data_IF_024482819047
#
_entry.id   IF_024482819047
#
_cell.length_a   1.000
_cell.length_b   1.000
_cell.length_c   1.000
_cell.angle_alpha   90.00
_cell.angle_beta   90.00
_cell.angle_gamma   90.00
#
_symmetry.space_group_name_H-M   'P 1'
#
loop_
_entity.id
_entity.type
_entity.pdbx_description
1 polymer ?
#
# COMPACT_ATOMS: atom_id res chain seq x y z
N UNK A 1 -12.88 3.24 -10.55
CA UNK A 1 -12.55 4.70 -10.42
C UNK A 1 -11.00 4.65 -10.16
N UNK A 2 -9.81 5.59 -10.33
CA UNK A 2 -9.08 5.73 -10.00
C UNK A 2 -8.38 6.52 -9.03
N UNK A 3 -8.11 6.30 -8.07
CA UNK A 3 -7.29 7.26 -6.71
C UNK A 3 -6.38 6.79 -6.87
N UNK A 4 -5.35 8.05 -7.00
CA UNK A 4 -3.92 8.63 -7.58
C UNK A 4 -3.77 9.49 -6.15
N UNK A 5 -2.60 9.39 -5.54
CA UNK A 5 -2.00 9.91 -4.19
C UNK A 5 -0.58 9.77 -4.28
N UNK A 6 -0.23 11.17 -4.60
CA UNK A 6 1.60 11.35 -4.21
C UNK A 6 1.81 12.22 -3.38
N UNK A 7 3.01 11.71 -2.92
CA UNK A 7 3.99 12.52 -1.69
C UNK A 7 5.54 12.83 -1.65
N UNK A 8 6.14 13.93 -1.18
CA UNK A 8 7.97 13.64 -0.97
C UNK A 8 8.19 13.02 -0.44
N UNK A 9 9.22 12.14 -0.31
CA UNK A 9 10.43 11.51 0.97
C UNK A 9 11.39 12.38 0.66
N UNK A 10 11.86 12.76 2.39
CA UNK A 10 13.07 13.42 1.88
C UNK A 10 14.20 11.77 2.25
N UNK A 11 14.08 11.14 1.57
CA UNK A 11 15.63 9.91 1.59
C UNK A 11 15.89 9.58 -0.37
N UNK A 12 16.73 9.10 -0.28
CA UNK A 12 16.66 8.55 -1.63
C UNK A 12 15.50 7.77 -2.43
N UNK A 13 15.12 7.18 -3.73
CA UNK A 13 14.72 6.80 -4.52
C UNK A 13 15.47 5.42 -4.23
N UNK A 14 16.53 4.84 -4.32
CA UNK A 14 16.70 3.53 -3.67
C UNK A 14 16.74 3.01 -2.53
N UNK A 15 16.67 4.07 -1.46
CA UNK A 15 16.25 3.61 -0.19
C UNK A 15 15.20 3.33 0.66
N UNK A 16 13.92 4.09 0.00
CA UNK A 16 12.79 4.35 -0.45
C UNK A 16 12.22 2.90 -0.30
N UNK A 17 12.54 2.44 -2.21
CA UNK A 17 12.38 1.33 -2.85
C UNK A 17 12.75 -0.08 -1.47
N UNK A 18 13.94 0.04 -1.45
CA UNK A 18 14.49 -0.91 -0.44
C UNK A 18 13.66 -0.94 0.62
N UNK A 19 13.18 -0.29 1.53
CA UNK A 19 12.04 -0.42 2.77
C UNK A 19 10.86 -0.70 2.04
N UNK A 20 9.93 -0.17 1.06
CA UNK A 20 8.82 -0.53 0.71
C UNK A 20 8.58 -1.71 0.18
N UNK A 21 9.45 -2.25 -0.20
CA UNK A 21 9.40 -3.68 -0.34
C UNK A 21 9.26 -4.70 0.44
N UNK A 22 9.52 -4.10 1.65
CA UNK A 22 9.31 -4.67 2.86
C UNK A 22 7.86 -5.00 3.66
N UNK A 23 7.41 -6.23 4.00
CA UNK A 23 5.90 -6.06 4.61
C UNK A 23 5.69 -5.76 5.80
N UNK A 24 7.07 -5.45 6.70
CA UNK A 24 7.21 -4.64 7.91
C UNK A 24 6.76 -3.14 7.64
N UNK A 25 6.93 -2.68 6.79
CA UNK A 25 6.39 -1.29 6.57
C UNK A 25 5.07 -1.01 5.73
N UNK A 26 4.41 -2.15 5.15
CA UNK A 26 3.54 -2.17 5.02
C UNK A 26 2.38 -1.92 6.30
N UNK A 27 2.96 -2.86 6.89
CA UNK A 27 2.22 -3.48 8.60
C UNK A 27 2.70 -1.64 9.30
N UNK A 28 3.72 -1.08 9.27
CA UNK A 28 3.73 0.41 9.75
C UNK A 28 2.92 1.12 9.24
N UNK A 29 2.51 1.77 8.03
CA UNK A 29 1.77 2.35 7.58
C UNK A 29 0.25 2.09 7.68
N UNK A 30 0.24 1.13 7.75
CA UNK A 30 -1.47 0.46 8.16
C UNK A 30 -2.12 0.77 9.26
N UNK A 31 -1.22 0.69 10.37
CA UNK A 31 -1.46 0.76 11.83
C UNK A 31 -1.75 1.96 12.11
N UNK A 32 -3.50 1.85 13.05
CA UNK A 32 -3.73 2.52 13.16
C UNK A 32 -4.94 2.60 12.90
N UNK A 33 -5.49 2.64 11.44
CA UNK A 33 -6.57 2.68 10.65
C UNK A 33 -6.98 1.03 10.28
N UNK A 34 -5.95 0.12 10.09
CA UNK A 34 -6.37 -1.02 9.54
C UNK A 34 -5.46 -2.07 10.12
N UNK A 35 -5.88 -3.31 10.85
CA UNK A 35 -5.18 -4.69 11.38
C UNK A 35 -5.26 -5.57 10.39
N UNK A 36 -4.52 -6.69 10.57
CA UNK A 36 -5.15 -7.94 9.28
C UNK A 36 -5.10 -8.84 10.85
N UNK A 37 -5.88 -10.12 10.37
CA UNK A 37 -5.44 -11.23 10.96
C UNK A 37 -5.39 -12.19 9.92
N UNK A 38 -4.13 -12.52 10.42
CA UNK A 38 -3.14 -13.47 9.09
C UNK A 38 -3.58 -14.94 9.72
N UNK A 39 -3.64 -16.18 8.44
CA UNK A 39 -3.49 -17.44 8.80
C UNK A 39 -2.30 -18.00 8.89
N UNK A 40 -1.22 -17.03 7.98
CA UNK A 40 0.23 -17.69 7.95
C UNK A 40 0.90 -15.76 8.20
N UNK A 41 2.13 -15.91 8.38
CA UNK A 41 3.11 -14.69 8.57
C UNK A 41 3.20 -13.83 7.31
N UNK A 42 3.35 -12.95 7.14
CA UNK A 42 3.67 -11.96 5.76
C UNK A 42 5.44 -12.25 5.18
N UNK A 43 5.62 -12.47 3.99
CA UNK A 43 6.53 -12.27 3.96
C UNK A 43 7.63 -11.39 4.14
N UNK A 44 8.48 -11.76 4.30
CA UNK A 44 10.15 -10.57 4.34
C UNK A 44 9.67 -9.45 3.72
N UNK A 45 9.75 -10.32 2.79
CA UNK A 45 9.56 -9.08 1.57
C UNK A 45 8.62 -9.11 -0.07
N UNK A 46 8.05 -8.35 -0.53
CA UNK A 46 7.70 -8.79 -1.70
C UNK A 46 7.37 -9.38 -2.53
N UNK A 47 7.45 -10.02 -3.57
CA UNK A 47 7.65 -10.95 -4.20
C UNK A 47 6.35 -11.02 -5.64
N UNK A 48 7.06 -11.02 -7.00
CA UNK A 48 5.65 -11.28 -7.50
C UNK A 48 5.28 -12.86 -7.44
N UNK A 49 4.69 -13.24 -8.04
CA UNK A 49 3.55 -14.49 -7.41
C UNK A 49 2.75 -14.49 -5.91
N UNK A 50 3.51 -13.72 -4.92
CA UNK A 50 2.80 -14.04 -3.77
C UNK A 50 1.58 -13.81 -3.68
N UNK A 51 0.69 -14.43 -2.21
CA UNK A 51 -0.82 -14.46 -1.82
C UNK A 51 -0.58 -14.59 -0.58
N UNK A 52 -1.83 -12.96 -0.30
CA UNK A 52 -1.90 -13.09 0.82
C UNK A 52 -3.04 -13.30 1.20
N UNK A 53 -3.83 -14.28 2.19
CA UNK A 53 -4.91 -13.57 2.60
C UNK A 53 -4.97 -13.24 4.19
N UNK A 54 -5.59 -12.31 4.27
CA UNK A 54 -6.03 -11.69 5.30
C UNK A 54 -7.64 -11.36 5.73
N UNK A 55 -7.62 -11.25 6.85
CA UNK A 55 -9.21 -10.72 7.48
C UNK A 55 -8.90 -9.57 7.93
N UNK A 56 -9.52 -8.76 7.33
CA UNK A 56 -9.02 -6.83 7.78
C UNK A 56 -10.38 -6.52 9.24
N UNK A 57 -9.59 -5.62 10.22
CA UNK A 57 -9.95 -5.03 11.11
C UNK A 57 -9.86 -3.85 10.78
N UNK A 58 -10.88 -3.04 11.10
CA UNK A 58 -11.29 -1.50 10.93
C UNK A 58 -10.85 -1.32 12.05
N UNK A 59 -10.19 -0.01 12.63
CA UNK A 59 -9.48 0.70 13.46
C UNK A 59 -9.42 -0.44 14.98
N UNK A 60 -8.77 -1.42 14.67
CA UNK A 60 -8.73 -2.60 15.23
C UNK A 60 -9.77 -3.62 16.19
N UNK A 61 -10.80 -2.83 15.93
CA UNK A 61 -12.05 -3.42 16.77
C UNK A 61 -13.13 -3.82 15.26
N UNK A 62 -13.14 -3.06 14.54
CA UNK A 62 -14.09 -3.76 13.19
C UNK A 62 -14.04 -4.53 12.49
N UNK A 63 -14.60 -5.82 12.87
CA UNK A 63 -14.24 -6.92 11.82
C UNK A 63 -14.70 -6.60 10.32
N UNK A 64 -14.02 -6.43 9.71
CA UNK A 64 -14.25 -6.83 7.94
C UNK A 64 -13.98 -7.91 7.44
N UNK A 65 -14.33 -8.03 6.52
CA UNK A 65 -13.67 -9.25 5.70
C UNK A 65 -12.44 -9.80 4.83
N UNK A 66 -12.18 -11.27 4.64
CA UNK A 66 -11.24 -11.74 4.29
C UNK A 66 -11.26 -11.21 2.92
N UNK A 67 -9.94 -10.53 3.00
CA UNK A 67 -9.04 -9.65 1.73
C UNK A 67 -8.36 -10.35 1.06
N UNK A 68 -7.75 -10.74 -0.83
CA UNK A 68 -7.02 -10.94 -0.81
C UNK A 68 -6.05 -10.24 -1.58
N UNK A 69 -4.77 -10.27 -1.28
CA UNK A 69 -3.72 -9.36 -1.98
C UNK A 69 -2.87 -10.59 -2.75
N UNK A 70 -2.52 -10.38 -4.24
CA UNK A 70 -1.77 -10.61 -5.21
C UNK A 70 -0.94 -9.86 -5.60
N UNK A 71 0.31 -10.42 -4.99
CA UNK A 71 1.81 -9.47 -5.70
C UNK A 71 2.09 -10.05 -7.42
N UNK A 72 1.73 -9.15 -7.99
CA UNK A 72 1.87 -9.10 -9.52
C UNK A 72 3.45 -9.11 -9.87
N UNK A 73 3.30 -8.11 -9.89
CA UNK A 73 5.08 -7.11 -10.12
C UNK A 73 5.57 -6.58 -9.33
N UNK A 74 6.98 -7.10 -9.13
CA UNK A 74 7.96 -6.27 -8.31
C UNK A 74 8.80 -5.55 -9.39
N UNK A 75 9.23 -4.17 -9.66
CA UNK A 75 10.09 -4.06 -10.82
C UNK A 75 11.51 -2.70 -10.36
N UNK A 76 12.60 -3.71 -9.57
CA UNK A 76 13.36 -3.05 -9.25
C UNK A 76 13.84 -1.96 -9.98
N UNK A 77 13.97 -2.05 -11.00
CA UNK A 77 14.31 -0.98 -12.15
C UNK A 77 13.61 0.15 -12.13
N UNK A 78 12.19 0.39 -12.45
CA UNK A 78 11.23 0.95 -12.47
C UNK A 78 11.03 1.50 -11.18
N UNK A 79 11.23 0.45 -10.02
CA UNK A 79 10.60 0.48 -8.85
C UNK A 79 9.25 0.98 -8.50
N UNK A 80 8.64 -0.53 -9.03
CA UNK A 80 7.07 0.00 -9.19
C UNK A 80 6.87 -1.57 -8.64
N UNK A 81 6.01 -1.51 -7.41
CA UNK A 81 4.95 -2.59 -7.10
C UNK A 81 3.51 -2.53 -7.73
N UNK A 82 3.35 -4.11 -8.05
CA UNK A 82 1.40 -4.07 -8.60
C UNK A 82 0.81 -5.19 -7.78
N UNK A 83 -0.06 -4.82 -7.41
CA UNK A 83 -0.95 -6.00 -6.88
C UNK A 83 -2.12 -5.80 -7.54
N UNK A 84 -2.86 -6.91 -7.50
CA UNK A 84 -4.36 -7.51 -7.28
C UNK A 84 -4.79 -7.93 -6.09
N UNK A 85 -5.89 -7.02 -5.99
CA UNK A 85 -6.29 -7.23 -4.74
C UNK A 85 -8.10 -7.17 -4.39
N UNK A 86 -8.30 -7.42 -3.75
CA UNK A 86 -9.92 -7.70 -3.70
C UNK A 86 -10.68 -8.50 -2.16
N UNK A 87 -12.14 -8.27 -1.90
CA UNK A 87 -12.41 -9.11 -0.85
C UNK A 87 -13.85 -8.64 -0.57
N UNK A 88 -15.04 -9.11 -0.35
CA UNK A 88 -16.62 -8.34 0.11
C UNK A 88 -17.02 -7.30 -0.40
N UNK A 89 -16.67 -5.93 0.12
CA UNK A 89 -17.09 -4.69 -0.97
C UNK A 89 -16.32 -4.18 -1.63
N UNK A 90 -15.21 -4.33 -1.27
CA UNK A 90 -13.92 -4.32 -2.48
C UNK A 90 -13.20 -5.29 -3.39
N UNK A 91 -14.45 -5.61 -4.42
CA UNK A 91 -14.09 -6.70 -5.34
C UNK A 91 -12.70 -6.14 -6.11
N UNK A 92 -12.66 -5.18 -6.63
CA UNK A 92 -11.51 -4.95 -7.25
C UNK A 92 -10.72 -3.62 -5.97
N UNK A 93 -9.26 -3.95 -6.28
CA UNK A 93 -8.82 -2.80 -5.08
C UNK A 93 -7.17 -3.38 -6.09
N UNK A 94 -7.04 -2.84 -7.02
CA UNK A 94 -5.67 -3.04 -8.12
C UNK A 94 -4.86 -1.87 -7.41
N UNK A 95 -3.52 -2.34 -6.70
CA UNK A 95 -2.77 -1.41 -6.06
C UNK A 95 -1.49 -1.10 -7.24
N UNK A 96 -1.04 -0.10 -7.41
CA UNK A 96 0.17 0.58 -8.24
C UNK A 96 0.86 1.61 -7.13
N UNK A 97 1.95 0.94 -6.51
CA UNK A 97 3.30 1.74 -6.30
C UNK A 97 4.22 2.16 -7.08
N UNK A 98 4.91 3.83 -6.99
CA UNK A 98 6.39 3.85 -7.59
C UNK A 98 7.18 4.85 -7.18
N UNK A 99 8.09 4.68 -7.61
CA UNK A 99 8.93 5.43 -6.07
C UNK A 99 9.75 6.12 -7.82
N UNK A 100 9.99 7.49 -7.78
CA UNK A 100 10.62 8.37 -8.58
C UNK A 100 11.67 9.08 -8.17
N UNK A 101 12.86 9.33 -8.56
CA UNK A 101 14.09 10.06 -8.38
C UNK A 101 13.24 11.76 -8.51
N UNK A 102 13.76 12.33 -7.51
CA UNK A 102 13.67 13.99 -7.55
C UNK A 102 15.05 14.79 -7.70
N UNK A 103 15.71 13.92 -6.81
CA UNK A 103 17.00 14.37 -6.31
C UNK A 103 17.56 13.50 -5.48
N UNK A 104 19.12 13.22 -5.29
CA UNK A 104 19.97 12.53 -4.57
C UNK A 104 19.51 11.75 -3.26
N UNK A 105 18.79 13.03 -2.69
CA UNK A 105 18.37 12.61 -0.88
C UNK A 105 16.61 12.65 -1.05
N UNK A 106 15.87 12.51 -2.13
CA UNK A 106 14.62 13.40 -2.24
C UNK A 106 14.26 12.56 -3.51
N UNK A 107 12.65 11.66 -3.10
CA UNK A 107 11.87 11.15 -4.02
C UNK A 107 10.49 11.37 -3.97
N UNK A 108 10.04 10.82 -5.33
CA UNK A 108 8.60 10.71 -5.23
C UNK A 108 8.01 9.59 -5.31
N UNK A 109 7.02 9.42 -3.93
CA UNK A 109 6.38 8.03 -3.95
C UNK A 109 4.94 8.53 -3.81
N UNK A 110 4.20 7.56 -5.35
CA UNK A 110 2.91 7.58 -5.48
C UNK A 110 2.21 6.37 -5.23
N UNK A 111 1.32 6.09 -4.78
CA UNK A 111 0.21 4.93 -4.58
C UNK A 111 -1.07 5.49 -5.83
N UNK A 112 -1.17 4.73 -6.93
CA UNK A 112 -2.10 4.71 -7.35
C UNK A 112 -3.38 3.78 -7.57
N UNK A 113 -4.64 3.48 -7.15
CA UNK A 113 -5.28 2.27 -7.01
C UNK A 113 -6.47 2.40 -7.95
N UNK A 114 -7.04 1.19 -8.43
CA UNK A 114 -8.08 1.26 -9.08
C UNK A 114 -8.97 0.17 -8.31
N UNK A 115 -10.76 1.15 -8.26
CA UNK A 115 -11.01 0.88 -7.16
C UNK A 115 -12.79 0.28 -8.11
N UNK A 116 -13.13 -0.89 -7.84
CA UNK A 116 -14.41 -1.46 -8.29
C UNK A 116 -14.99 -2.22 -7.37
N UNK A 117 -16.32 -1.05 -7.39
CA UNK A 117 -17.32 -2.07 -5.81
C UNK A 117 -18.53 -1.43 -6.39
N UNK A 118 -19.40 -1.31 -7.71
CA UNK A 118 -20.15 -1.09 -8.50
C UNK A 118 -20.79 0.37 -8.53
N UNK A 119 -22.13 0.74 -7.23
CA UNK A 119 -22.40 1.82 -6.88
C UNK A 119 -21.71 2.03 -5.43
N UNK A 120 -21.01 1.39 -4.65
CA UNK A 120 -20.11 1.88 -3.94
C UNK A 120 -18.96 2.76 -4.59
N UNK A 121 -18.31 2.72 -5.65
CA UNK A 121 -17.08 3.33 -6.12
C UNK A 121 -17.02 4.02 -5.15
N UNK A 122 -17.80 5.41 -5.90
CA UNK A 122 -16.94 6.50 -5.02
C UNK A 122 -17.21 6.73 -3.95
N UNK A 123 -18.10 6.77 -2.66
CA UNK A 123 -17.76 6.38 -1.63
C UNK A 123 -15.90 5.47 -1.19
N UNK A 124 -16.40 4.21 -1.64
CA UNK A 124 -14.78 4.02 -1.51
C UNK A 124 -13.64 4.37 -2.11
N UNK A 125 -13.71 5.27 -3.00
CA UNK A 125 -13.07 5.79 -3.88
C UNK A 125 -12.13 7.52 -3.11
N UNK A 126 -13.41 8.10 -1.83
CA UNK A 126 -13.37 8.93 -0.72
C UNK A 126 -12.64 8.76 -0.14
N UNK A 127 -13.05 7.25 0.63
CA UNK A 127 -12.00 6.54 1.77
C UNK A 127 -10.86 6.18 1.39
N UNK A 128 -10.69 5.71 0.05
CA UNK A 128 -8.97 5.67 -0.38
C UNK A 128 -8.40 6.74 -0.45
N UNK A 129 -8.25 7.53 -0.72
CA UNK A 129 -8.14 9.32 -0.59
C UNK A 129 -7.88 9.61 0.80
N UNK A 130 -8.39 9.30 1.51
CA UNK A 130 -8.31 9.38 3.13
C UNK A 130 -7.37 8.44 3.95
N UNK A 131 -7.48 7.37 3.13
CA UNK A 131 -6.82 6.25 3.90
C UNK A 131 -5.09 6.42 3.09
N UNK A 132 -4.68 6.66 2.11
CA UNK A 132 -3.28 6.97 0.99
C UNK A 132 -2.72 7.89 1.48
N UNK A 133 -3.71 8.79 2.38
CA UNK A 133 -2.88 10.09 2.93
C UNK A 133 -2.56 10.04 4.12
N UNK A 134 -3.09 9.15 5.17
CA UNK A 134 -2.80 8.59 6.45
C UNK A 134 -1.50 7.99 5.91
N UNK A 135 -1.39 6.92 5.25
CA UNK A 135 -0.28 6.09 5.27
C UNK A 135 0.91 6.99 4.53
N UNK A 136 0.41 7.88 3.60
CA UNK A 136 1.72 8.49 3.41
C UNK A 136 2.40 9.72 4.45
N UNK A 137 1.51 9.75 5.37
CA UNK A 137 1.92 10.81 6.30
C UNK A 137 3.03 9.84 7.56
N UNK A 138 2.57 8.86 7.54
CA UNK A 138 3.31 7.73 8.30
C UNK A 138 4.98 7.01 7.68
N UNK A 139 4.62 7.43 6.29
CA UNK A 139 5.89 6.96 5.59
C UNK A 139 6.51 8.31 5.83
N UNK A 140 6.37 9.28 5.53
CA UNK A 140 6.95 10.20 5.45
C UNK A 140 7.66 10.81 6.75
N UNK A 141 7.08 10.09 7.80
CA UNK A 141 7.65 10.03 9.46
C UNK A 141 8.87 8.66 9.03
N UNK A 142 8.76 7.56 8.55
CA UNK A 142 9.43 6.24 8.40
C UNK A 142 10.85 7.16 7.59
N UNK A 143 10.93 7.74 6.36
CA UNK A 143 11.37 8.03 5.88
C UNK A 143 12.90 8.87 5.86
N UNK A 144 12.62 9.64 6.72
CA UNK A 144 13.27 10.70 8.05
C UNK A 144 14.59 10.01 8.66
N UNK A 145 13.37 8.95 9.49
CA UNK A 145 14.63 8.31 9.88
C UNK A 145 15.68 7.41 9.20
N UNK A 146 15.44 7.24 7.95
CA UNK A 146 16.59 6.29 6.99
C UNK A 146 17.52 7.05 6.51
N UNK A 147 17.54 8.63 6.76
CA UNK A 147 18.59 9.38 6.43
C UNK A 147 19.79 9.56 7.50
#
# INVERSE_FOLDING_TARGET
MIASISTTLDTSADRAWEVLKRSATFLYVTRGLLSLWLAEPLPEEWRAGAVVHARLLFFHCIPGWVHELRVVRVDDRQRELYTNEGGGLMPTWNHRITVARLADTRCRYTDAIEIGAGLLTPLIWIYAHIFFRYRQLRLRRLARTLT
#
